data_IF_171426553543
#
_entry.id   IF_171426553543
#
_cell.length_a   1.000
_cell.length_b   1.000
_cell.length_c   1.000
_cell.angle_alpha   90.00
_cell.angle_beta   90.00
_cell.angle_gamma   90.00
#
_symmetry.space_group_name_H-M   'P 1'
#
loop_
_entity.id
_entity.type
_entity.pdbx_description
1 polymer ?
#
# COMPACT_ATOMS: atom_id res chain seq x y z
N UNK A 1 13.11 -7.07 -3.95
CA UNK A 1 12.80 -6.08 -4.75
C UNK A 1 12.73 -4.50 -4.34
N UNK A 2 12.64 -3.56 -4.71
CA UNK A 2 12.67 -2.46 -4.19
C UNK A 2 11.02 -1.60 -4.28
N UNK A 3 10.07 -1.25 -3.44
CA UNK A 3 9.04 -0.52 -4.13
C UNK A 3 9.15 0.48 -3.55
N UNK A 4 8.51 1.56 -3.84
CA UNK A 4 8.14 2.77 -3.71
C UNK A 4 6.39 3.20 -3.32
N UNK A 5 6.52 3.51 -1.94
CA UNK A 5 4.83 3.54 -1.65
C UNK A 5 3.97 4.86 -1.03
N UNK A 6 3.60 5.24 -1.83
CA UNK A 6 2.66 6.51 -1.62
C UNK A 6 1.55 6.71 -0.83
N UNK A 7 1.46 7.52 -0.20
CA UNK A 7 0.75 7.80 1.00
C UNK A 7 0.16 8.83 0.86
N UNK A 8 -1.32 8.99 0.91
CA UNK A 8 -2.29 10.04 0.67
C UNK A 8 -3.10 10.33 1.85
N UNK A 9 -3.21 11.67 2.50
CA UNK A 9 -4.53 11.91 3.65
C UNK A 9 -3.89 11.29 4.46
N UNK A 10 -5.01 11.28 5.23
CA UNK A 10 -5.35 9.86 6.33
C UNK A 10 -4.08 9.33 6.67
N UNK A 11 -4.15 8.45 5.77
CA UNK A 11 -3.69 7.01 5.33
C UNK A 11 -1.98 7.48 6.08
N UNK A 12 -1.60 8.33 5.60
CA UNK A 12 -0.28 8.37 6.20
C UNK A 12 0.04 8.49 7.73
N UNK A 13 -0.89 8.48 8.47
CA UNK A 13 -0.83 7.41 9.86
C UNK A 13 -0.27 6.63 9.85
N UNK A 14 -0.06 5.46 8.78
CA UNK A 14 0.29 4.28 8.96
C UNK A 14 1.69 4.46 8.18
N UNK A 15 2.19 5.68 8.25
CA UNK A 15 3.55 5.39 7.31
C UNK A 15 4.35 6.97 8.36
N UNK A 16 3.72 7.18 9.65
CA UNK A 16 4.38 8.18 10.38
C UNK A 16 4.15 9.67 10.04
N UNK A 17 3.18 10.04 9.21
CA UNK A 17 2.46 11.27 8.17
C UNK A 17 3.51 11.35 7.18
N UNK A 18 4.36 10.62 6.45
CA UNK A 18 5.11 10.71 5.49
C UNK A 18 4.45 10.15 4.58
N UNK A 19 4.69 10.76 3.13
CA UNK A 19 4.01 10.92 2.15
C UNK A 19 4.66 9.68 1.25
N UNK A 20 5.56 9.16 1.36
CA UNK A 20 6.37 7.73 1.15
C UNK A 20 6.88 7.44 1.45
N UNK A 21 7.44 6.06 1.09
CA UNK A 21 8.36 5.31 1.77
C UNK A 21 8.98 4.11 0.57
N UNK A 22 10.32 4.27 0.56
CA UNK A 22 11.05 3.21 -0.78
C UNK A 22 11.24 1.84 0.47
N UNK A 23 10.36 0.78 0.33
CA UNK A 23 10.98 -0.80 0.84
C UNK A 23 11.63 -1.51 -0.04
N UNK A 24 11.86 -2.59 0.78
CA UNK A 24 12.49 -3.82 -0.15
C UNK A 24 11.63 -5.25 0.82
N UNK A 25 11.08 -5.75 -0.89
CA UNK A 25 10.47 -7.03 -0.17
C UNK A 25 11.47 -8.28 -0.87
N UNK A 26 10.71 -9.71 -0.57
CA UNK A 26 11.53 -10.55 -1.32
C UNK A 26 10.69 -10.64 -2.82
N UNK A 27 11.46 -11.20 -3.73
CA UNK A 27 11.05 -11.26 -5.17
C UNK A 27 10.08 -12.25 -5.15
N UNK A 28 8.81 -11.87 -5.56
CA UNK A 28 7.46 -12.97 -5.63
C UNK A 28 6.64 -11.96 -4.58
N UNK A 29 6.95 -10.94 -4.05
CA UNK A 29 5.88 -10.73 -2.79
C UNK A 29 4.66 -10.15 -3.67
N UNK A 30 3.64 -10.10 -2.51
CA UNK A 30 2.36 -9.30 -3.43
C UNK A 30 1.77 -8.32 -2.52
N UNK A 31 0.82 -7.76 -2.70
CA UNK A 31 0.29 -6.38 -2.26
C UNK A 31 0.02 -7.04 -0.66
N UNK A 32 -0.06 -7.77 -0.53
CA UNK A 32 -0.66 -8.62 0.97
C UNK A 32 0.90 -8.37 1.92
N UNK A 33 1.91 -8.67 1.12
CA UNK A 33 3.34 -8.61 2.00
C UNK A 33 3.22 -6.84 1.94
N UNK A 34 3.27 -6.14 1.25
CA UNK A 34 3.36 -4.89 1.29
C UNK A 34 2.67 -4.11 2.47
N UNK A 35 1.16 -4.45 2.64
CA UNK A 35 0.63 -4.31 3.87
C UNK A 35 0.73 -5.06 5.16
N UNK A 36 0.95 -6.31 5.17
CA UNK A 36 2.06 -6.89 6.23
C UNK A 36 3.31 -5.56 6.71
N UNK A 37 4.15 -5.46 5.44
CA UNK A 37 4.96 -4.58 6.52
C UNK A 37 4.58 -3.67 6.97
N UNK A 38 3.67 -2.52 6.76
CA UNK A 38 3.19 -1.33 7.65
C UNK A 38 1.83 -1.66 8.35
N UNK A 39 1.84 -3.06 8.76
CA UNK A 39 0.93 -3.78 9.92
C UNK A 39 -0.63 -3.47 9.37
N UNK A 40 -0.79 -3.54 8.22
CA UNK A 40 -2.17 -3.04 7.97
C UNK A 40 -2.39 -4.40 7.18
N UNK A 41 -4.09 -4.58 7.83
CA UNK A 41 -4.94 -5.93 7.95
C UNK A 41 -6.17 -4.96 7.17
N UNK A 42 -6.15 -5.51 6.04
CA UNK A 42 -7.27 -5.28 4.86
C UNK A 42 -7.87 -5.67 5.24
N UNK A 43 -9.58 -4.68 5.39
CA UNK A 43 -11.07 -5.41 6.12
C UNK A 43 -10.93 -5.18 7.99
N UNK A 44 -9.75 -4.83 8.26
CA UNK A 44 -9.62 -4.52 9.50
C UNK A 44 -9.24 -2.80 10.08
N UNK A 45 -8.01 -3.04 9.57
CA UNK A 45 -7.09 -1.17 9.44
C UNK A 45 -8.07 -0.29 9.29
N UNK A 46 -8.66 0.64 9.86
CA UNK A 46 -9.62 1.86 9.18
C UNK A 46 -9.37 2.12 8.44
N UNK A 47 -7.87 2.78 8.32
CA UNK A 47 -7.64 3.82 7.40
C UNK A 47 -7.75 3.74 6.41
N UNK A 48 -7.16 2.17 6.61
CA UNK A 48 -6.79 1.65 4.85
C UNK A 48 -8.09 1.07 4.18
N UNK A 49 -8.08 1.57 2.44
CA UNK A 49 -9.16 1.40 1.51
C UNK A 49 -8.45 -0.23 0.44
N UNK A 50 -7.77 0.54 0.04
CA UNK A 50 -7.29 -0.55 -1.48
C UNK A 50 -5.71 -0.04 -1.98
N UNK A 51 -5.04 -0.79 -2.68
CA UNK A 51 -3.66 -0.03 -2.98
C UNK A 51 -4.31 0.10 -4.47
N UNK A 52 -3.10 0.63 -5.58
CA UNK A 52 -3.72 1.47 -6.61
C UNK A 52 -1.95 1.26 -7.29
N UNK A 53 -1.94 1.00 -8.46
CA UNK A 53 -1.07 0.60 -9.51
C UNK A 53 -1.23 0.93 -10.74
N UNK A 54 -0.31 2.10 -11.15
CA UNK A 54 -0.95 2.60 -12.56
C UNK A 54 -1.89 2.99 -12.68
N UNK A 55 -2.50 3.80 -11.55
CA UNK A 55 -3.85 4.39 -11.91
C UNK A 55 -5.24 4.03 -11.59
N UNK A 56 -4.55 2.12 -11.18
CA UNK A 56 -5.89 1.54 -11.10
C UNK A 56 -5.57 0.61 -10.00
N UNK A 57 -6.93 0.44 -9.02
CA UNK A 57 -6.74 -0.32 -8.23
C UNK A 57 -6.15 -1.86 -8.53
N UNK A 58 -5.77 -2.35 -7.79
CA UNK A 58 -5.64 -4.32 -7.42
C UNK A 58 -5.59 -4.51 -5.91
N UNK A 59 -5.86 -6.00 -6.26
CA UNK A 59 -6.05 -6.48 -5.40
C UNK A 59 -5.09 -7.16 -3.91
N UNK A 60 -4.90 -7.31 -3.00
CA UNK A 60 -3.85 -7.24 -2.33
C UNK A 60 -2.88 -8.68 -2.59
N UNK A 61 -3.76 -10.04 -3.45
CA UNK A 61 -3.41 -10.98 -4.24
C UNK A 61 -2.01 -10.35 -5.34
N UNK A 62 -2.25 -9.75 -5.83
CA UNK A 62 -1.27 -9.19 -6.65
C UNK A 62 0.15 -9.49 -6.77
N UNK A 63 0.61 -10.03 -7.91
CA UNK A 63 2.14 -10.04 -7.31
C UNK A 63 2.55 -8.42 -7.92
N UNK A 64 3.76 -8.30 -6.58
CA UNK A 64 4.56 -6.92 -7.20
C UNK A 64 5.42 -7.20 -7.99
N UNK A 65 6.27 -6.29 -8.49
CA UNK A 65 7.40 -6.24 -9.06
C UNK A 65 8.37 -5.11 -9.16
N UNK A 66 9.93 -5.59 -9.32
CA UNK A 66 11.16 -4.24 -8.92
C UNK A 66 10.84 -3.17 -9.32
N UNK A 67 10.67 -1.72 -8.45
CA UNK A 67 11.24 -0.41 -9.46
C UNK A 67 9.29 -0.35 -9.20
N UNK A 68 8.47 -1.00 -8.96
CA UNK A 68 7.09 -0.41 -9.10
C UNK A 68 7.06 0.68 -7.82
N UNK A 69 5.87 1.48 -8.27
CA UNK A 69 5.29 2.52 -7.40
C UNK A 69 4.00 2.04 -6.82
N UNK A 70 3.92 2.03 -6.00
CA UNK A 70 1.98 1.40 -5.52
C UNK A 70 1.62 2.60 -4.20
N UNK A 71 0.68 2.80 -4.42
CA UNK A 71 -0.06 3.78 -3.58
C UNK A 71 -1.26 2.80 -2.92
N UNK A 72 -1.11 3.29 -1.47
CA UNK A 72 -2.07 3.01 -0.29
C UNK A 72 -3.11 3.97 -0.37
N UNK A 73 -4.40 3.46 -0.93
CA UNK A 73 -5.53 4.89 -0.64
C UNK A 73 -6.35 4.70 0.67
N UNK A 74 -6.60 5.86 0.99
CA UNK A 74 -7.35 5.46 2.43
C UNK A 74 -9.08 4.65 1.80
N UNK A 75 -9.74 4.69 2.84
CA UNK A 75 -11.00 4.98 2.70
C UNK A 75 -11.79 5.97 2.23
N UNK A 76 -12.84 6.24 1.65
CA UNK A 76 -13.34 7.25 1.18
C UNK A 76 -14.30 7.53 2.41
N UNK A 77 -14.76 8.74 3.13
CA UNK A 77 -15.54 8.94 3.95
C UNK A 77 -16.82 8.96 3.61
N UNK A 78 -17.84 8.44 3.88
CA UNK A 78 -18.99 8.36 3.59
C UNK A 78 -19.62 7.59 2.23
N UNK A 79 -18.47 6.89 1.98
CA UNK A 79 -18.84 6.27 0.83
C UNK A 79 -19.27 4.45 1.19
#
# INVERSE_FOLDING_TARGET
>A
MKIKVLFNGPVRQLNNWKNSATIELPDGSTGQDLCDYFKIVPGKTRLYGFLIRDGKKIKEEEELHDGETIKVNGKTAGG
#
